data_IF_300768663487
#
_entry.id   IF_300768663487
#
_cell.length_a   1.000
_cell.length_b   1.000
_cell.length_c   1.000
_cell.angle_alpha   90.00
_cell.angle_beta   90.00
_cell.angle_gamma   90.00
#
_symmetry.space_group_name_H-M   'P 1'
#
loop_
_entity.id
_entity.type
_entity.pdbx_description
1 polymer ?
#
# COMPACT_ATOMS: atom_id res chain seq x y z
N UNK A 1 -1.83 -16.68 4.03
CA UNK A 1 -2.46 -14.76 3.43
C UNK A 1 -3.49 -14.57 3.94
N UNK A 2 -4.57 -14.04 4.34
CA UNK A 2 -4.25 -12.72 5.43
C UNK A 2 -3.67 -13.36 6.92
N UNK A 3 -2.63 -13.31 7.75
CA UNK A 3 -2.49 -13.39 9.20
C UNK A 3 -3.89 -13.34 10.00
N UNK A 4 -5.50 -12.91 9.52
CA UNK A 4 -6.34 -13.31 10.23
C UNK A 4 -6.72 -13.68 11.59
N UNK A 5 -5.97 -14.70 11.79
CA UNK A 5 -6.40 -15.71 12.94
C UNK A 5 -4.87 -15.25 14.06
N UNK A 6 -4.23 -14.73 13.65
CA UNK A 6 -3.10 -13.56 14.50
C UNK A 6 -3.70 -12.32 15.07
N UNK A 7 -4.88 -12.23 14.80
CA UNK A 7 -5.90 -10.94 15.26
C UNK A 7 -5.05 -9.57 14.92
N UNK A 8 -4.17 -9.53 14.10
CA UNK A 8 -3.42 -8.69 13.75
C UNK A 8 -4.36 -7.34 13.14
N UNK A 9 -5.09 -7.68 12.49
CA UNK A 9 -5.92 -6.45 11.31
C UNK A 9 -7.29 -6.49 12.02
N UNK A 10 -7.69 -5.07 11.36
CA UNK A 10 -9.01 -5.16 11.98
C UNK A 10 -9.82 -5.08 10.42
N UNK A 11 -10.60 -5.94 10.39
CA UNK A 11 -11.80 -6.10 9.02
C UNK A 11 -12.34 -4.89 9.37
N UNK A 12 -12.55 -4.21 7.92
CA UNK A 12 -13.55 -2.66 8.00
C UNK A 12 -14.34 -2.37 6.95
N UNK A 13 -15.30 -2.32 6.47
CA UNK A 13 -15.84 -1.79 5.59
C UNK A 13 -16.57 -0.38 4.98
N UNK A 14 -15.60 0.00 3.91
CA UNK A 14 -15.54 1.49 3.58
C UNK A 14 -16.07 1.67 2.15
N UNK A 15 -16.73 2.71 1.45
CA UNK A 15 -16.87 3.35 0.78
C UNK A 15 -15.77 4.12 -0.30
N UNK A 16 -15.60 3.48 -1.59
CA UNK A 16 -14.79 3.14 -2.33
C UNK A 16 -15.43 3.91 -3.31
N UNK A 17 -15.24 5.38 -3.93
CA UNK A 17 -15.25 6.57 -5.19
C UNK A 17 -14.36 6.04 -6.19
N UNK A 18 -14.50 5.91 -7.11
CA UNK A 18 -13.61 5.04 -8.41
C UNK A 18 -13.87 6.08 -9.15
N UNK A 19 -12.20 5.86 -9.58
CA UNK A 19 -12.35 7.33 -10.91
C UNK A 19 -12.15 6.41 -12.57
N UNK A 20 -12.14 4.47 -12.13
CA UNK A 20 -11.92 3.76 -13.33
C UNK A 20 -12.73 2.86 -13.05
N UNK A 21 -13.21 1.46 -14.33
CA UNK A 21 -13.53 0.72 -13.91
C UNK A 21 -14.00 0.12 -15.43
N UNK A 22 -13.53 -1.22 -15.56
CA UNK A 22 -14.58 -2.35 -16.50
C UNK A 22 -16.29 -1.97 -16.46
N UNK A 23 -16.64 -1.49 -15.69
CA UNK A 23 -18.36 -1.70 -15.96
C UNK A 23 -18.64 -0.26 -15.59
N UNK A 24 -19.16 0.45 -14.11
CA UNK A 24 -19.43 1.46 -14.07
C UNK A 24 -18.70 2.22 -12.65
N UNK A 25 -18.97 3.28 -12.94
CA UNK A 25 -17.88 4.28 -11.70
C UNK A 25 -18.31 5.15 -10.86
N UNK A 26 -19.95 3.96 -10.96
CA UNK A 26 -20.80 4.39 -9.53
C UNK A 26 -19.44 4.04 -7.64
N UNK A 27 -20.06 4.78 -6.95
CA UNK A 27 -18.94 4.04 -5.51
C UNK A 27 -19.52 2.81 -5.25
N UNK A 28 -18.35 2.04 -4.56
CA UNK A 28 -18.59 0.65 -4.06
C UNK A 28 -17.99 0.14 -2.74
N UNK A 29 -18.80 -0.73 -2.06
CA UNK A 29 -18.59 -1.32 -0.78
C UNK A 29 -17.04 -2.20 -0.69
N UNK A 30 -15.97 -2.03 -0.49
CA UNK A 30 -14.91 -2.70 -0.17
C UNK A 30 -14.31 -3.16 1.07
N UNK A 31 -14.06 -4.46 1.84
CA UNK A 31 -13.22 -4.66 2.79
C UNK A 31 -11.91 -4.47 2.76
N UNK A 32 -11.80 -3.82 3.71
CA UNK A 32 -9.98 -3.18 3.86
C UNK A 32 -9.19 -4.03 5.06
N UNK A 33 -8.08 -4.28 5.56
CA UNK A 33 -7.39 -4.85 6.47
C UNK A 33 -6.84 -3.73 7.18
N UNK A 34 -7.13 -3.56 8.24
CA UNK A 34 -6.11 -2.02 8.83
C UNK A 34 -5.36 -2.90 10.19
N UNK A 35 -4.13 -2.90 10.36
CA UNK A 35 -3.26 -2.59 11.39
C UNK A 35 -3.42 -1.41 12.51
N UNK A 36 -4.24 -1.46 13.57
CA UNK A 36 -4.23 -0.29 14.54
C UNK A 36 -3.51 -0.59 15.97
N UNK A 37 -1.98 -0.36 14.96
CA UNK A 37 -1.15 -0.73 16.53
C UNK A 37 0.30 0.29 15.72
N UNK A 38 0.11 1.18 15.23
CA UNK A 38 1.30 2.07 14.70
C UNK A 38 2.56 2.30 15.38
N UNK A 39 4.06 2.19 15.29
CA UNK A 39 4.66 2.16 16.26
C UNK A 39 5.78 2.97 15.89
N UNK A 40 6.05 3.72 14.43
CA UNK A 40 6.79 4.83 14.25
C UNK A 40 7.98 4.49 13.34
N UNK A 41 7.70 3.25 12.51
CA UNK A 41 8.54 2.88 11.74
C UNK A 41 8.31 3.43 10.42
N UNK A 42 9.32 2.91 10.02
CA UNK A 42 9.65 3.64 8.06
C UNK A 42 9.53 1.85 7.70
N UNK A 43 8.72 2.20 6.47
CA UNK A 43 8.79 0.59 5.50
C UNK A 43 10.00 0.77 4.79
N UNK A 44 10.31 -0.81 4.36
CA UNK A 44 10.74 -1.00 3.60
C UNK A 44 11.31 -0.61 2.14
N UNK A 45 12.12 0.31 1.66
CA UNK A 45 12.18 0.16 0.25
C UNK A 45 12.05 -1.07 -0.46
N UNK A 46 12.52 -1.79 -0.60
CA UNK A 46 11.77 -3.10 -1.11
C UNK A 46 10.38 -2.85 -1.84
N UNK A 47 9.76 -3.15 -0.43
CA UNK A 47 8.20 -3.51 -0.17
C UNK A 47 7.36 -2.23 -0.76
N UNK A 48 7.87 -0.80 -0.24
CA UNK A 48 7.71 0.03 -1.46
C UNK A 48 7.57 0.12 -2.88
N UNK A 49 8.82 -0.40 -3.22
CA UNK A 49 9.20 -1.08 -4.67
C UNK A 49 8.21 -1.64 -5.54
N UNK A 50 7.59 -3.31 -4.54
CA UNK A 50 6.52 -4.01 -5.09
C UNK A 50 4.81 -3.54 -4.88
N UNK A 51 4.93 -2.60 -4.05
CA UNK A 51 3.56 -2.21 -3.95
C UNK A 51 3.68 -0.98 -5.24
N UNK A 52 4.74 0.26 -5.64
CA UNK A 52 5.03 1.09 -6.67
C UNK A 52 4.20 -0.08 -8.04
N UNK A 53 5.12 -0.97 -8.17
CA UNK A 53 5.45 -1.51 -9.26
C UNK A 53 4.11 -2.32 -9.51
N UNK A 54 3.25 -2.91 -8.67
CA UNK A 54 1.82 -3.14 -8.63
C UNK A 54 0.88 -2.34 -8.79
N UNK A 55 1.20 -1.06 -8.38
CA UNK A 55 0.03 0.19 -8.24
C UNK A 55 0.20 0.55 -10.11
N UNK A 56 1.24 0.19 -10.62
CA UNK A 56 1.79 0.90 -12.03
C UNK A 56 1.06 0.17 -13.05
N UNK A 57 1.46 -1.14 -13.10
CA UNK A 57 0.42 -2.08 -13.62
C UNK A 57 -0.75 -2.34 -13.42
N UNK A 58 -1.70 -1.71 -12.27
CA UNK A 58 -2.95 -1.69 -12.11
C UNK A 58 -3.66 -0.42 -13.02
N UNK A 59 -2.84 0.42 -13.16
CA UNK A 59 -3.15 1.35 -14.19
C UNK A 59 -3.57 2.62 -13.00
N UNK A 60 -3.15 2.41 -11.74
CA UNK A 60 -3.12 3.84 -10.83
C UNK A 60 -2.40 5.03 -11.45
N UNK A 61 -3.04 5.75 -10.88
CA UNK A 61 -2.65 7.63 -11.26
C UNK A 61 -0.98 7.82 -10.91
N UNK A 62 -0.39 8.63 -12.19
CA UNK A 62 1.19 8.70 -12.45
C UNK A 62 1.65 9.61 -10.79
N UNK A 63 1.07 10.35 -10.02
CA UNK A 63 1.43 10.80 -8.77
C UNK A 63 1.24 10.27 -8.04
N UNK A 64 0.04 9.51 -8.22
CA UNK A 64 0.03 7.93 -6.34
C UNK A 64 1.22 7.24 -6.86
N UNK A 65 1.94 6.61 -7.97
CA UNK A 65 2.58 6.01 -7.82
C UNK A 65 4.04 6.29 -7.53
N UNK A 66 4.34 8.00 -8.05
CA UNK A 66 6.02 8.59 -7.78
C UNK A 66 5.71 8.69 -6.13
N UNK A 67 4.79 9.24 -5.55
CA UNK A 67 4.32 9.39 -4.06
C UNK A 67 5.03 7.81 -3.50
N UNK A 68 4.57 6.93 -3.98
CA UNK A 68 5.04 5.49 -3.34
C UNK A 68 6.65 5.04 -3.77
N UNK A 69 6.79 5.77 -4.73
CA UNK A 69 8.42 5.32 -4.98
C UNK A 69 9.39 6.23 -4.40
N UNK A 70 9.06 7.67 -3.79
CA UNK A 70 9.47 8.43 -3.83
C UNK A 70 9.22 8.69 -1.89
N UNK A 71 8.50 7.62 -0.98
CA UNK A 71 8.25 7.48 0.33
C UNK A 71 9.34 7.26 1.26
N UNK A 72 9.34 7.69 2.57
CA UNK A 72 11.05 7.78 3.08
C UNK A 72 10.99 6.05 3.92
N UNK A 73 11.81 5.47 3.91
CA UNK A 73 11.79 4.29 3.94
C UNK A 73 13.19 3.80 4.64
N UNK A 74 13.40 2.83 5.42
CA UNK A 74 14.66 1.70 5.97
C UNK A 74 14.91 1.13 4.70
N UNK A 75 16.23 0.97 4.70
CA UNK A 75 17.55 0.80 3.93
C UNK A 75 17.86 0.96 2.40
N UNK A 76 19.29 1.93 1.58
CA UNK A 76 19.74 1.47 0.87
C UNK A 76 21.18 1.18 1.25
N UNK A 77 21.76 -0.15 1.00
CA UNK A 77 22.84 -0.83 1.39
C UNK A 77 23.62 -0.97 2.13
N UNK A 78 24.68 -1.98 2.41
CA UNK A 78 25.51 -1.66 3.12
C UNK A 78 26.24 -0.37 3.26
N UNK A 79 26.66 0.47 4.74
CA UNK A 79 27.74 1.77 4.59
C UNK A 79 28.89 0.72 4.22
N UNK A 80 29.96 1.42 2.92
CA UNK A 80 30.90 1.37 2.87
C UNK A 80 31.72 1.32 3.80
N UNK A 81 32.07 0.03 4.39
CA UNK A 81 33.42 -0.06 5.67
C UNK A 81 34.29 1.33 5.02
N UNK A 82 34.70 1.82 6.45
CA UNK A 82 35.65 2.20 7.17
C UNK A 82 36.49 1.81 8.38
#
# INVERSE_FOLDING_TARGET
WEGAELGIHKKIRCRVERLSSDTTTDPVLAWLYVVDAWEGGLPSAHYLGVMADAAEVAGAPADYVHDLRTRPARNIGPGHGE
#
